data_IF_165290307235
#
_entry.id   IF_165290307235
#
_cell.length_a   1.000
_cell.length_b   1.000
_cell.length_c   1.000
_cell.angle_alpha   90.00
_cell.angle_beta   90.00
_cell.angle_gamma   90.00
#
_symmetry.space_group_name_H-M   'P 1'
#
loop_
_entity.id
_entity.type
_entity.pdbx_description
1 polymer ?
#
# COMPACT_ATOMS: atom_id res chain seq x y z
N UNK A 1 -44.27 1.01 -1.60
CA UNK A 1 -44.16 0.47 -2.00
C UNK A 1 -43.20 0.36 -1.95
N UNK A 2 -43.30 -0.08 -2.13
CA UNK A 2 -43.06 -0.28 -2.16
C UNK A 2 -41.47 -0.37 -2.24
N UNK A 3 -41.58 -0.78 -2.46
CA UNK A 3 -40.91 -0.85 -2.46
C UNK A 3 -40.20 -1.36 -2.94
N UNK A 4 -39.80 -0.48 -2.30
CA UNK A 4 -39.02 -0.89 -2.67
C UNK A 4 -38.42 -1.24 -2.32
N UNK A 5 -38.44 -1.14 -2.22
CA UNK A 5 -37.90 -1.59 -2.04
C UNK A 5 -36.96 -1.94 -1.74
N UNK A 6 -37.29 -1.88 -1.89
CA UNK A 6 -36.41 -2.29 -1.53
C UNK A 6 -35.63 -2.89 -1.70
N UNK A 7 -35.92 -2.76 -1.69
CA UNK A 7 -34.59 -2.80 -1.85
C UNK A 7 -33.78 -3.17 -1.87
N UNK A 8 -34.10 -3.09 -1.23
CA UNK A 8 -33.45 -3.41 -1.96
C UNK A 8 -32.26 -3.42 -1.15
N UNK A 9 -32.32 -3.73 -1.31
CA UNK A 9 -31.53 -4.18 -1.42
C UNK A 9 -30.71 -4.44 -1.51
N UNK A 10 -30.48 -4.21 -1.82
CA UNK A 10 -29.91 -4.88 -1.65
C UNK A 10 -28.97 -4.96 -1.30
N UNK A 11 -29.35 -5.23 -1.55
CA UNK A 11 -28.49 -5.14 -0.82
C UNK A 11 -27.43 -5.55 -1.02
N UNK A 12 -27.83 -5.45 -1.14
CA UNK A 12 -27.04 -5.59 -0.67
C UNK A 12 -26.42 -5.87 -0.63
N UNK A 13 -26.70 -6.21 -0.23
CA UNK A 13 -25.85 -6.41 -0.26
C UNK A 13 -24.67 -6.83 0.33
N UNK A 14 -25.50 -6.78 0.06
CA UNK A 14 -23.89 -7.01 -0.06
C UNK A 14 -23.65 -7.62 0.40
N UNK A 15 -23.79 -7.00 0.64
CA UNK A 15 -23.07 -7.48 0.77
C UNK A 15 -22.32 -7.87 1.13
N UNK A 16 -22.47 -7.81 1.47
CA UNK A 16 -21.43 -8.07 1.57
C UNK A 16 -21.44 -8.82 2.29
N UNK A 17 -21.23 -8.65 2.04
CA UNK A 17 -20.31 -8.42 2.19
C UNK A 17 -19.25 -8.99 2.97
N UNK A 18 -19.55 -8.43 2.61
CA UNK A 18 -18.40 -8.67 2.81
C UNK A 18 -17.87 -8.22 2.96
N UNK A 19 -18.16 -8.07 3.11
CA UNK A 19 -17.29 -7.63 3.33
C UNK A 19 -16.16 -7.48 3.98
N UNK A 20 -16.67 -7.69 3.91
CA UNK A 20 -16.00 -7.36 4.87
C UNK A 20 -15.18 -7.52 4.71
N UNK A 21 -15.01 -6.87 4.34
CA UNK A 21 -14.04 -6.61 4.76
C UNK A 21 -13.93 -6.21 4.27
N UNK A 22 -14.05 -5.39 4.86
CA UNK A 22 -13.65 -4.81 4.67
C UNK A 22 -12.86 -4.31 5.00
N UNK A 23 -12.84 -4.22 5.70
CA UNK A 23 -11.93 -3.68 5.50
C UNK A 23 -10.90 -3.14 5.54
N UNK A 24 -10.67 -3.22 5.50
CA UNK A 24 -10.20 -2.95 5.08
C UNK A 24 -9.69 -1.88 4.59
N UNK A 25 -8.89 -1.43 4.17
CA UNK A 25 -8.33 -0.59 3.19
C UNK A 25 -7.84 -1.03 2.34
N UNK A 26 -8.07 -1.96 1.77
CA UNK A 26 -8.01 -2.61 0.70
C UNK A 26 -7.82 -1.86 -0.67
N UNK A 27 -7.10 -1.34 -1.25
CA UNK A 27 -7.39 -0.42 -2.48
C UNK A 27 -7.19 -1.54 -3.53
N UNK A 28 -8.35 -1.92 -4.27
CA UNK A 28 -8.22 -2.32 -5.52
C UNK A 28 -8.57 -1.52 -6.96
N UNK A 29 -7.65 -1.81 -7.71
CA UNK A 29 -8.13 -0.93 -9.33
C UNK A 29 -8.16 0.49 -8.98
N UNK A 30 -7.57 1.03 -8.28
CA UNK A 30 -7.84 2.55 -8.30
C UNK A 30 -6.36 2.83 -8.53
N UNK A 31 -6.83 3.40 -9.74
CA UNK A 31 -5.42 4.22 -10.56
C UNK A 31 -5.40 5.55 -9.93
N UNK A 32 -4.29 6.41 -9.99
CA UNK A 32 -4.16 7.56 -10.12
C UNK A 32 -5.25 8.06 -8.65
N UNK A 33 -5.89 7.28 -7.45
CA UNK A 33 -6.75 8.11 -7.35
C UNK A 33 -5.38 8.91 -5.89
N UNK A 34 -5.96 9.83 -5.07
CA UNK A 34 -4.66 10.01 -3.91
C UNK A 34 -5.78 10.31 -2.87
N UNK A 35 -5.28 9.31 -1.59
CA UNK A 35 -5.83 9.41 -0.55
C UNK A 35 -5.27 10.19 0.48
N UNK A 36 -5.64 10.68 1.77
CA UNK A 36 -5.00 10.80 2.67
C UNK A 36 -5.49 9.85 3.75
N UNK A 37 -4.06 9.72 4.36
CA UNK A 37 -4.50 8.29 5.55
C UNK A 37 -3.03 9.01 6.28
N UNK A 38 -3.50 9.40 8.04
CA UNK A 38 -2.48 9.39 8.56
C UNK A 38 -2.42 8.75 10.33
N UNK A 39 -1.16 8.37 9.95
CA UNK A 39 -0.99 7.38 11.11
C UNK A 39 -1.76 6.05 11.08
N UNK A 40 -2.09 5.48 9.67
CA UNK A 40 -3.00 4.21 9.28
C UNK A 40 -1.94 3.52 8.48
N UNK A 41 -2.95 2.48 8.38
CA UNK A 41 -1.77 1.12 7.03
C UNK A 41 -2.74 1.29 6.04
N UNK A 42 -1.80 1.57 5.05
CA UNK A 42 -1.88 1.03 3.86
C UNK A 42 -1.78 -0.14 3.67
N UNK A 43 -2.70 -0.60 3.08
CA UNK A 43 -2.34 -2.60 2.59
C UNK A 43 -3.15 -2.44 1.21
N UNK A 44 -2.30 -3.21 0.39
CA UNK A 44 -2.30 -3.28 -1.28
C UNK A 44 -2.48 -4.68 -1.57
N UNK A 45 -3.10 -5.37 -1.77
CA UNK A 45 -2.88 -7.00 -2.30
C UNK A 45 -3.49 -6.65 -4.05
N UNK A 46 -2.58 -7.81 -4.36
CA UNK A 46 -3.10 -7.88 -5.98
C UNK A 46 -2.22 -8.18 -6.75
N UNK A 47 -2.62 -7.66 -8.13
CA UNK A 47 -1.15 -7.68 -9.58
C UNK A 47 -1.59 -6.23 -10.28
N UNK A 48 -0.89 -5.60 -10.76
CA UNK A 48 -0.72 -4.53 -11.39
C UNK A 48 -1.93 -3.02 -11.11
N UNK A 49 -1.52 -2.83 -9.72
CA UNK A 49 -1.86 -2.32 -9.40
C UNK A 49 -1.16 -0.63 -9.27
N UNK A 50 -1.97 0.54 -9.98
CA UNK A 50 -1.04 1.61 -9.48
C UNK A 50 -1.79 2.67 -8.88
N UNK A 51 -0.93 3.37 -7.65
CA UNK A 51 -1.68 3.76 -6.47
C UNK A 51 -1.01 4.91 -5.93
N UNK A 52 -1.34 5.96 -5.57
CA UNK A 52 -1.00 6.96 -4.98
C UNK A 52 -1.34 7.11 -3.82
N UNK A 53 -0.98 7.71 -2.57
CA UNK A 53 -1.64 7.86 -1.18
C UNK A 53 -0.47 9.05 -0.49
N UNK A 54 -1.02 9.70 0.50
CA UNK A 54 -0.74 10.90 1.10
C UNK A 54 -0.58 10.43 2.50
N UNK A 55 0.30 10.12 3.43
CA UNK A 55 0.34 9.18 4.42
C UNK A 55 1.49 9.67 5.28
N UNK A 56 1.10 10.28 6.32
CA UNK A 56 2.20 10.72 7.32
C UNK A 56 2.38 9.60 8.73
N UNK A 57 3.19 9.32 8.25
CA UNK A 57 4.06 8.29 9.75
C UNK A 57 3.54 6.80 9.92
N UNK A 58 2.70 6.40 8.86
CA UNK A 58 1.87 4.94 8.77
C UNK A 58 3.10 4.13 8.34
N UNK A 59 2.06 2.84 7.83
CA UNK A 59 2.75 1.90 7.65
C UNK A 59 2.30 1.09 6.46
N UNK A 60 3.19 0.83 5.12
CA UNK A 60 3.02 0.39 4.13
C UNK A 60 3.03 -0.92 3.71
N UNK A 61 1.98 -1.46 3.37
CA UNK A 61 2.09 -3.17 3.22
C UNK A 61 1.28 -3.56 1.68
N UNK A 62 2.80 -4.17 0.70
CA UNK A 62 1.92 -4.55 -0.28
C UNK A 62 1.96 -5.75 -0.92
N UNK A 63 1.18 -6.60 -1.34
CA UNK A 63 1.65 -7.81 -1.35
C UNK A 63 1.26 -8.23 -2.86
N UNK A 64 2.07 -8.97 -3.80
CA UNK A 64 1.38 -9.68 -4.93
C UNK A 64 2.88 -8.97 -6.28
N UNK A 65 2.18 -8.65 -7.31
CA UNK A 65 3.12 -8.62 -8.31
C UNK A 65 3.02 -7.34 -8.71
N UNK A 66 3.95 -6.46 -9.42
CA UNK A 66 3.93 -5.65 -10.51
C UNK A 66 3.06 -4.63 -10.13
N UNK A 67 2.99 -4.00 -8.39
CA UNK A 67 1.93 -3.07 -8.27
C UNK A 67 3.17 -2.02 -8.19
N UNK A 68 2.49 -0.62 -8.37
CA UNK A 68 3.33 0.61 -8.36
C UNK A 68 2.76 1.49 -6.74
N UNK A 69 3.06 1.79 -6.29
CA UNK A 69 2.81 2.77 -5.26
C UNK A 69 3.25 3.90 -5.14
N UNK A 70 3.05 5.60 -5.28
CA UNK A 70 3.33 6.35 -4.70
C UNK A 70 2.69 6.96 -3.65
N UNK A 71 3.74 7.17 -2.57
CA UNK A 71 3.56 7.59 -1.17
C UNK A 71 4.16 8.97 -1.18
N UNK A 72 2.81 10.33 -1.12
CA UNK A 72 3.44 11.40 -0.71
C UNK A 72 3.63 11.47 0.77
N UNK A 73 4.91 11.91 1.53
CA UNK A 73 5.13 12.49 2.64
C UNK A 73 5.74 10.75 3.15
N UNK A 74 5.52 10.42 4.61
CA UNK A 74 6.35 9.51 5.07
C UNK A 74 5.70 8.74 5.59
N UNK A 75 6.40 7.46 5.44
CA UNK A 75 5.92 6.24 6.40
C UNK A 75 6.58 5.62 7.19
N UNK A 76 6.69 5.23 8.59
CA UNK A 76 7.58 4.45 9.17
C UNK A 76 7.76 3.44 8.38
N UNK A 77 7.21 2.75 8.38
CA UNK A 77 7.29 1.39 7.57
C UNK A 77 6.74 0.99 6.28
N UNK A 78 7.92 0.38 5.44
CA UNK A 78 7.68 -0.35 4.61
C UNK A 78 7.34 -1.53 4.37
N UNK A 79 6.21 -2.95 3.99
CA UNK A 79 6.93 -4.01 3.71
C UNK A 79 6.14 -4.17 2.75
N UNK A 80 7.02 -4.99 1.45
CA UNK A 80 6.80 -5.68 0.16
C UNK A 80 7.03 -6.77 0.60
N UNK A 81 6.22 -7.02 -0.18
CA UNK A 81 5.89 -8.95 -0.45
C UNK A 81 5.87 -9.12 -1.63
N UNK A 82 6.44 -10.29 -2.69
CA UNK A 82 6.02 -10.81 -3.72
C UNK A 82 6.73 -10.28 -5.06
N UNK A 83 6.23 -9.88 -6.09
CA UNK A 83 7.54 -10.05 -7.00
C UNK A 83 7.29 -8.55 -8.19
N UNK A 84 8.32 -7.96 -8.27
CA UNK A 84 8.08 -6.86 -9.05
C UNK A 84 7.74 -5.58 -8.80
N UNK A 85 7.29 -5.19 -7.13
CA UNK A 85 6.44 -4.42 -6.78
C UNK A 85 7.25 -3.27 -6.77
N UNK A 86 6.89 -2.10 -6.88
CA UNK A 86 7.51 -0.64 -7.06
C UNK A 86 6.60 0.21 -5.58
N UNK A 87 7.71 0.97 -4.59
CA UNK A 87 7.26 2.16 -3.91
C UNK A 87 8.04 3.32 -4.01
N UNK A 88 7.39 4.49 -4.05
CA UNK A 88 8.05 5.48 -4.34
C UNK A 88 7.56 6.44 -2.72
N UNK A 89 8.05 6.41 -2.21
CA UNK A 89 8.44 7.44 -1.06
C UNK A 89 9.34 8.38 -0.57
N UNK A 90 8.68 9.58 -0.12
CA UNK A 90 9.91 10.93 0.23
C UNK A 90 10.50 10.06 1.23
N UNK A 91 9.83 9.87 2.56
CA UNK A 91 10.63 9.50 3.60
C UNK A 91 10.22 8.49 4.33
N UNK A 92 11.13 7.74 4.45
CA UNK A 92 10.53 6.04 4.68
C UNK A 92 11.93 6.11 6.35
N UNK A 93 11.55 5.35 7.18
CA UNK A 93 12.35 5.29 8.58
C UNK A 93 12.66 3.42 8.19
N UNK A 94 11.72 2.47 8.05
CA UNK A 94 12.52 1.31 7.64
C UNK A 94 11.59 0.23 6.36
N UNK A 95 12.58 -0.22 6.16
CA UNK A 95 12.38 -1.00 5.09
C UNK A 95 12.21 -2.66 5.00
N UNK A 96 11.22 -3.26 4.50
CA UNK A 96 11.40 -5.09 4.67
C UNK A 96 10.68 -5.73 3.02
N UNK A 97 11.64 -5.99 2.56
CA UNK A 97 11.23 -6.51 1.40
C UNK A 97 11.65 -8.33 1.45
N UNK A 98 10.25 -8.60 0.80
CA UNK A 98 10.53 -10.39 0.57
C UNK A 98 10.31 -10.50 -0.96
N UNK A 99 10.75 -11.71 -1.38
CA UNK A 99 10.45 -12.28 -2.61
C UNK A 99 11.21 -11.60 -3.63
N UNK A 100 10.99 -11.64 -4.78
CA UNK A 100 12.29 -10.95 -6.29
C UNK A 100 11.77 -10.06 -6.71
N UNK A 101 12.64 -8.79 -7.17
CA UNK A 101 12.71 -8.06 -8.07
C UNK A 101 11.71 -6.66 -7.73
N UNK A 102 11.69 -6.33 -6.14
CA UNK A 102 10.48 -5.09 -5.61
C UNK A 102 12.06 -4.15 -5.55
N UNK A 103 11.45 -3.43 -5.44
CA UNK A 103 12.41 -1.61 -5.48
C UNK A 103 11.41 -1.07 -4.77
N UNK A 104 12.10 -0.55 -3.74
CA UNK A 104 11.64 1.40 -2.86
C UNK A 104 12.81 1.91 -3.13
N UNK A 105 11.76 3.02 -3.66
CA UNK A 105 12.47 4.66 -4.07
C UNK A 105 12.32 5.44 -3.01
N UNK A 106 13.07 5.93 -2.03
CA UNK A 106 12.85 6.80 -1.18
C UNK A 106 14.10 8.48 -1.21
N UNK A 107 13.14 9.35 -0.77
CA UNK A 107 14.18 10.54 -0.97
C UNK A 107 15.44 10.58 0.64
N UNK A 108 14.47 10.44 2.03
CA UNK A 108 14.61 10.88 2.89
C UNK A 108 14.32 9.71 4.13
N UNK A 109 15.14 9.93 5.40
CA UNK A 109 14.67 8.61 6.52
C UNK A 109 14.94 10.05 7.86
N UNK A 110 14.19 9.74 8.49
CA UNK A 110 13.83 10.25 9.70
C UNK A 110 14.89 9.46 10.89
N UNK A 111 15.24 8.20 10.51
CA UNK A 111 16.35 7.53 11.51
C UNK A 111 17.76 8.42 11.55
N UNK A 112 18.70 8.09 12.69
CA UNK A 112 19.36 9.11 13.30
C UNK A 112 20.54 9.31 11.93
N UNK A 113 20.80 7.94 11.46
CA UNK A 113 21.70 7.70 9.95
C UNK A 113 21.06 8.41 8.94
N UNK A 114 20.22 8.68 8.57
CA UNK A 114 19.54 9.47 7.37
C UNK A 114 19.40 7.95 6.55
N UNK A 115 19.48 7.08 6.75
CA UNK A 115 18.75 5.77 5.88
C UNK A 115 18.08 5.26 6.64
N UNK A 116 17.22 4.67 5.59
CA UNK A 116 16.05 3.68 6.63
C UNK A 116 16.81 2.11 7.00
N UNK A 117 16.54 1.57 7.70
CA UNK A 117 16.75 0.82 8.30
C UNK A 117 16.43 -0.20 7.28
N UNK A 118 16.94 -1.34 6.32
CA UNK A 118 16.80 -2.11 5.58
C UNK A 118 16.66 -4.09 5.84
N UNK A 119 15.77 -4.33 5.50
CA UNK A 119 15.41 -6.07 5.94
C UNK A 119 15.25 -6.68 4.38
N UNK A 120 15.80 -7.23 3.72
CA UNK A 120 15.84 -7.71 2.46
C UNK A 120 16.58 -9.33 2.52
N UNK A 121 15.32 -9.67 2.19
CA UNK A 121 14.95 -11.58 2.01
C UNK A 121 14.39 -11.68 0.52
N UNK A 122 15.34 -12.12 0.00
CA UNK A 122 15.23 -12.94 -1.43
C UNK A 122 15.89 -12.45 -2.81
N UNK A 123 15.60 -12.41 -3.82
CA UNK A 123 16.75 -11.62 -5.12
C UNK A 123 15.94 -11.10 -5.89
N UNK A 124 16.97 -9.82 -5.90
CA UNK A 124 16.60 -8.55 -6.63
C UNK A 124 15.98 -7.56 -6.43
N UNK A 125 15.78 -7.76 -5.35
CA UNK A 125 15.29 -6.33 -4.45
C UNK A 125 16.23 -5.53 -4.22
N UNK A 126 15.60 -4.52 -4.42
CA UNK A 126 16.37 -3.15 -4.10
C UNK A 126 15.60 -2.32 -3.53
N UNK A 127 16.54 -0.90 -2.59
CA UNK A 127 16.47 0.31 -2.02
C UNK A 127 17.14 1.04 -2.71
N UNK A 128 16.36 1.80 -3.08
CA UNK A 128 17.42 3.50 -3.89
C UNK A 128 16.70 4.46 -3.39
N UNK A 129 18.23 5.64 -3.12
CA UNK A 129 17.81 6.72 -2.92
C UNK A 129 17.38 7.64 -3.82
N UNK A 130 16.77 8.50 -4.20
CA UNK A 130 16.39 9.45 -5.13
C UNK A 130 17.02 10.72 -5.13
#
# INVERSE_FOLDING_TARGET
MKNMKTGGILILLLLGTGTAFSQSRKVESQKGVEKKESNKMVHVEGVGHTLNYALNGGTVEVEGGDNTLTIKGSAKKIEVSGTGNKVYVDKVDRISMEGGDNTVYYRTSGTKSGKPDVSITGVGNKVVKQ
#
